data_IF_148573102136
#
_entry.id   IF_148573102136
#
_cell.length_a   1.000
_cell.length_b   1.000
_cell.length_c   1.000
_cell.angle_alpha   90.00
_cell.angle_beta   90.00
_cell.angle_gamma   90.00
#
_symmetry.space_group_name_H-M   'P 1'
#
loop_
_entity.id
_entity.type
_entity.pdbx_description
1 polymer ?
#
# COMPACT_ATOMS: atom_id res chain seq x y z
N UNK A 1 -32.49 -5.98 21.71
CA UNK A 1 -31.69 -6.14 20.75
C UNK A 1 -30.56 -6.98 20.72
N UNK A 2 -29.65 -7.62 19.64
CA UNK A 2 -28.45 -7.60 19.54
C UNK A 2 -27.57 -6.67 20.52
N UNK A 3 -26.20 -6.66 20.76
CA UNK A 3 -25.57 -5.45 21.04
C UNK A 3 -24.81 -5.80 19.26
N UNK A 4 -24.90 -4.12 19.29
CA UNK A 4 -24.36 -3.48 17.71
C UNK A 4 -22.78 -4.17 18.36
N UNK A 5 -22.00 -4.65 17.06
CA UNK A 5 -20.74 -5.57 16.98
C UNK A 5 -20.24 -4.31 17.08
N UNK A 6 -18.63 -4.51 17.75
CA UNK A 6 -18.19 -3.17 17.92
C UNK A 6 -17.45 -2.96 16.52
N UNK A 7 -17.55 -1.33 16.25
CA UNK A 7 -17.28 -1.16 14.98
C UNK A 7 -16.16 -0.94 14.55
N UNK A 8 -15.21 -2.19 14.60
CA UNK A 8 -13.59 -1.97 14.60
C UNK A 8 -13.04 -1.36 13.56
N UNK A 9 -11.63 -0.76 13.67
CA UNK A 9 -10.49 -0.20 12.14
C UNK A 9 -9.25 -0.42 13.42
N UNK A 10 -8.39 -0.93 11.91
CA UNK A 10 -6.86 -0.84 11.99
C UNK A 10 -6.44 0.14 11.73
N UNK A 11 -5.41 0.98 13.07
CA UNK A 11 -4.76 1.87 12.79
C UNK A 11 -3.18 1.62 12.69
N UNK A 12 -3.16 2.01 10.97
CA UNK A 12 -1.27 1.99 10.99
C UNK A 12 -0.18 2.86 11.42
N UNK A 13 -0.91 3.90 12.02
CA UNK A 13 0.42 5.13 12.55
C UNK A 13 0.35 5.88 11.12
N UNK A 14 1.32 6.44 11.69
CA UNK A 14 1.82 7.87 10.49
C UNK A 14 3.21 7.13 10.04
N UNK A 15 3.09 7.39 8.77
CA UNK A 15 3.82 6.63 7.33
C UNK A 15 4.38 7.98 6.99
N UNK A 16 6.12 8.46 7.06
CA UNK A 16 6.39 9.95 6.60
C UNK A 16 6.99 9.53 5.44
N UNK A 17 7.08 10.62 4.56
CA UNK A 17 7.64 10.87 2.86
C UNK A 17 8.91 10.32 3.07
N UNK A 18 9.09 9.47 1.80
CA UNK A 18 10.14 8.54 1.83
C UNK A 18 10.89 10.05 0.95
N UNK A 19 12.19 10.59 1.62
CA UNK A 19 13.11 12.07 0.74
C UNK A 19 14.34 10.89 0.44
N UNK A 20 14.33 11.38 -1.17
CA UNK A 20 15.62 11.31 -1.84
C UNK A 20 16.43 12.02 -1.57
N UNK A 21 17.84 11.92 -1.18
CA UNK A 21 19.04 12.73 -0.61
C UNK A 21 20.47 12.29 -1.54
N UNK A 22 20.22 12.76 -2.44
CA UNK A 22 21.70 13.18 -3.81
C UNK A 22 22.80 13.86 -2.42
N UNK A 23 23.56 13.20 -1.66
CA UNK A 23 24.42 13.10 -1.44
C UNK A 23 25.62 14.29 -1.17
N UNK A 24 25.98 15.58 -0.93
CA UNK A 24 26.71 15.92 -1.77
C UNK A 24 28.47 15.09 -1.69
N UNK A 25 29.07 15.25 -2.48
CA UNK A 25 30.51 15.16 -2.51
C UNK A 25 31.09 15.17 -1.35
N UNK A 26 32.08 14.50 -0.44
CA UNK A 26 32.53 14.73 0.87
C UNK A 26 33.86 15.95 0.35
N UNK A 27 33.77 17.17 1.46
CA UNK A 27 34.78 17.98 1.00
C UNK A 27 35.86 17.59 1.57
N UNK A 28 37.11 17.35 1.61
CA UNK A 28 38.53 17.02 1.80
C UNK A 28 38.65 17.80 3.50
N UNK A 29 38.17 17.16 4.42
CA UNK A 29 38.98 17.35 5.44
C UNK A 29 40.43 16.92 5.97
N UNK A 30 41.17 17.62 6.17
CA UNK A 30 42.84 17.05 6.19
C UNK A 30 42.77 16.67 7.76
N UNK A 31 43.35 15.24 7.94
CA UNK A 31 43.07 14.28 9.09
C UNK A 31 44.40 14.84 9.73
N UNK A 32 44.48 15.63 11.00
CA UNK A 32 45.61 15.48 11.81
C UNK A 32 45.42 14.23 12.73
N UNK A 33 46.72 13.21 13.11
CA UNK A 33 46.63 11.97 13.31
C UNK A 33 47.32 12.36 15.05
N UNK A 34 46.81 11.15 16.12
CA UNK A 34 47.26 11.25 17.20
C UNK A 34 46.84 9.61 17.72
N UNK A 35 48.17 8.49 17.84
CA UNK A 35 47.72 7.37 18.20
C UNK A 35 47.28 7.44 19.65
N UNK A 36 46.91 6.14 20.33
CA UNK A 36 47.22 5.40 21.50
C UNK A 36 46.73 3.72 21.45
N UNK A 37 47.26 3.40 22.07
CA UNK A 37 47.73 1.87 21.71
C UNK A 37 46.45 0.34 22.55
N UNK A 38 46.62 -0.72 22.62
CA UNK A 38 44.67 -1.22 23.75
C UNK A 38 46.11 -2.03 24.63
N UNK A 39 44.99 -2.71 25.49
CA UNK A 39 45.49 -2.99 26.50
C UNK A 39 44.16 -4.17 26.90
N UNK A 40 45.06 -5.50 27.54
CA UNK A 40 43.77 -7.01 27.64
C UNK A 40 43.85 -6.98 29.19
N UNK A 41 43.89 -8.13 29.32
CA UNK A 41 42.86 -9.81 29.12
C UNK A 41 42.76 -10.17 30.25
N UNK A 42 41.24 -11.42 30.36
CA UNK A 42 40.95 -12.02 31.34
C UNK A 42 39.62 -12.69 30.55
N UNK A 43 38.86 -14.52 30.37
CA UNK A 43 39.46 -15.21 31.27
C UNK A 43 38.65 -15.44 32.38
N UNK A 44 38.26 -16.59 33.35
CA UNK A 44 37.92 -18.13 32.58
C UNK A 44 36.25 -18.99 33.65
N UNK A 45 35.91 -19.62 33.11
CA UNK A 45 35.34 -20.64 32.32
C UNK A 45 34.78 -21.44 33.38
N UNK A 46 33.66 -22.75 32.97
CA UNK A 46 33.89 -23.86 31.92
C UNK A 46 32.22 -24.81 32.08
N UNK A 47 31.74 -25.71 30.93
CA UNK A 47 30.69 -26.24 31.48
C UNK A 47 30.08 -27.19 30.09
N UNK A 48 30.38 -27.95 29.41
CA UNK A 48 29.99 -28.77 28.52
C UNK A 48 28.95 -30.03 28.52
N UNK A 49 28.04 -30.21 27.44
CA UNK A 49 26.67 -31.82 27.30
C UNK A 49 26.79 -33.07 27.75
N UNK A 50 25.76 -33.57 27.08
CA UNK A 50 25.73 -33.93 25.93
C UNK A 50 24.43 -34.33 25.13
N UNK A 51 24.49 -34.00 23.70
CA UNK A 51 22.92 -34.52 22.90
C UNK A 51 23.21 -36.11 23.38
N UNK A 52 22.35 -36.70 22.55
CA UNK A 52 21.39 -36.44 21.68
C UNK A 52 19.82 -37.30 21.55
N UNK A 53 19.08 -37.27 20.62
CA UNK A 53 18.79 -37.40 18.81
C UNK A 53 17.35 -36.61 18.55
N UNK A 54 17.31 -36.51 17.33
CA UNK A 54 16.69 -35.56 16.49
C UNK A 54 15.07 -36.05 16.38
N UNK A 55 13.78 -35.82 16.51
CA UNK A 55 12.45 -36.11 15.92
C UNK A 55 11.90 -34.92 15.41
N UNK A 56 11.10 -34.47 13.99
CA UNK A 56 10.04 -33.39 13.62
C UNK A 56 9.81 -32.31 14.90
N UNK A 57 11.30 -31.03 14.84
CA UNK A 57 9.74 -29.85 14.84
C UNK A 57 9.33 -29.31 13.70
N UNK A 58 8.27 -28.82 13.56
CA UNK A 58 7.86 -28.53 12.12
C UNK A 58 8.88 -26.91 11.67
N UNK A 59 8.83 -26.74 10.36
CA UNK A 59 9.52 -25.82 9.68
C UNK A 59 8.90 -24.37 10.00
N UNK A 60 8.60 -23.70 11.30
CA UNK A 60 8.16 -22.67 11.00
C UNK A 60 9.25 -21.65 10.35
N UNK A 61 9.00 -21.62 9.28
CA UNK A 61 9.36 -20.45 7.80
C UNK A 61 9.33 -19.05 8.19
N UNK A 62 10.02 -18.21 9.12
CA UNK A 62 10.18 -17.33 9.72
C UNK A 62 9.42 -15.91 8.53
N UNK A 63 7.67 -15.84 9.46
CA UNK A 63 7.03 -14.53 8.50
C UNK A 63 7.45 -13.59 8.74
N UNK A 64 8.70 -13.50 7.61
CA UNK A 64 8.59 -12.13 7.26
C UNK A 64 8.08 -10.38 7.12
N UNK A 65 8.12 -9.84 7.54
CA UNK A 65 7.85 -8.17 6.98
C UNK A 65 6.39 -7.78 7.67
N UNK A 66 5.97 -8.04 8.73
CA UNK A 66 4.82 -7.37 9.23
C UNK A 66 5.61 -5.96 9.96
N UNK A 67 4.97 -4.82 9.84
CA UNK A 67 5.19 -3.33 10.02
C UNK A 67 4.72 -3.15 11.13
N UNK A 68 4.73 -3.53 12.16
CA UNK A 68 4.07 -3.92 13.43
C UNK A 68 2.68 -4.49 13.35
N UNK A 69 2.22 -4.89 14.87
CA UNK A 69 0.48 -5.26 14.18
C UNK A 69 -0.11 -4.05 14.53
N UNK A 70 -1.12 -3.89 13.94
CA UNK A 70 -1.76 -2.63 13.69
C UNK A 70 -2.50 -2.41 15.27
N UNK A 71 -2.46 -1.44 15.57
CA UNK A 71 -3.72 -1.21 16.75
C UNK A 71 -5.05 -1.12 16.33
N UNK A 72 -5.58 -2.57 16.66
CA UNK A 72 -7.03 -2.04 16.75
C UNK A 72 -7.61 -0.82 17.73
N UNK A 73 -8.52 0.03 17.17
CA UNK A 73 -9.73 1.03 18.07
C UNK A 73 -10.57 0.69 16.97
N UNK A 74 -11.79 0.73 18.30
CA UNK A 74 -13.36 1.19 18.06
C UNK A 74 -13.39 2.56 17.25
N UNK A 75 -13.92 2.80 16.21
CA UNK A 75 -13.62 3.61 15.31
C UNK A 75 -14.25 5.26 16.01
N UNK A 76 -15.13 5.38 17.13
CA UNK A 76 -15.28 6.19 17.86
C UNK A 76 -13.91 6.98 18.74
N UNK A 77 -13.11 5.93 19.21
CA UNK A 77 -11.80 6.22 19.96
C UNK A 77 -10.87 5.92 19.15
N UNK A 78 -10.71 6.18 18.03
CA UNK A 78 -9.45 6.47 16.96
C UNK A 78 -8.52 8.16 17.57
N UNK A 79 -7.41 7.92 17.42
CA UNK A 79 -6.22 8.93 17.70
C UNK A 79 -6.67 10.01 16.81
N UNK A 80 -6.84 11.52 17.24
CA UNK A 80 -6.82 12.56 16.48
C UNK A 80 -5.62 12.36 15.51
N UNK A 81 -6.31 12.94 14.18
CA UNK A 81 -5.60 13.48 13.06
C UNK A 81 -4.38 14.96 13.61
N UNK A 82 -3.28 14.62 13.49
CA UNK A 82 -2.47 16.05 12.98
C UNK A 82 -2.74 16.62 11.68
N UNK A 83 -2.63 18.04 12.10
CA UNK A 83 -2.84 18.50 11.27
C UNK A 83 -1.69 18.76 9.90
N UNK A 84 -1.10 18.04 10.16
CA UNK A 84 0.34 18.28 9.37
C UNK A 84 0.27 16.50 8.32
N UNK A 85 -0.91 15.80 8.86
CA UNK A 85 -0.97 14.43 7.85
C UNK A 85 -2.52 14.41 6.83
N UNK A 86 -2.19 13.83 6.00
CA UNK A 86 -3.39 13.26 5.21
C UNK A 86 -3.93 11.87 5.33
N UNK A 87 -5.11 11.20 6.34
CA UNK A 87 -5.48 10.62 6.31
C UNK A 87 -6.02 9.43 6.00
N UNK A 88 -5.91 8.55 5.47
CA UNK A 88 -6.29 7.44 4.68
C UNK A 88 -7.11 6.54 5.03
N UNK A 89 -8.46 6.24 4.81
CA UNK A 89 -9.05 4.86 5.01
C UNK A 89 -9.48 4.64 4.00
N UNK A 90 -9.03 2.61 4.49
CA UNK A 90 -8.64 1.94 2.89
C UNK A 90 -9.29 0.49 3.42
N UNK A 91 -10.05 0.04 1.75
CA UNK A 91 -11.03 -0.47 2.23
C UNK A 91 -10.49 -1.55 0.69
N UNK A 92 -11.45 -3.11 0.93
CA UNK A 92 -10.96 -3.79 -0.45
C UNK A 92 -12.13 -4.93 -0.17
N UNK A 93 -12.48 -5.82 -1.28
CA UNK A 93 -13.28 -7.01 -1.17
C UNK A 93 -14.24 -6.74 -0.71
N UNK A 94 -14.97 -6.31 -0.52
CA UNK A 94 -16.00 -5.63 -0.34
C UNK A 94 -17.69 -6.87 -0.71
N UNK A 95 -17.62 -7.61 -1.99
CA UNK A 95 -17.94 -8.59 -1.94
C UNK A 95 -19.66 -8.72 -2.14
N UNK A 96 -20.09 -7.54 -2.27
CA UNK A 96 -21.88 -6.96 -2.07
C UNK A 96 -21.97 -6.95 -0.76
N UNK A 97 -21.43 -6.98 0.43
CA UNK A 97 -21.72 -6.84 1.77
C UNK A 97 -21.38 -5.17 2.39
N UNK A 98 -21.20 -4.50 1.62
CA UNK A 98 -20.71 -3.50 1.79
C UNK A 98 -21.73 -2.41 2.88
N UNK A 99 -22.96 -2.91 3.16
CA UNK A 99 -24.12 -2.75 3.91
C UNK A 99 -24.05 -3.21 5.17
N UNK A 100 -22.63 -3.78 5.73
CA UNK A 100 -22.63 -4.77 6.93
C UNK A 100 -21.35 -4.20 7.44
N UNK A 101 -20.99 -2.75 6.80
CA UNK A 101 -19.22 -2.30 6.89
C UNK A 101 -19.61 -0.57 7.72
N UNK A 102 -19.10 -0.99 8.93
CA UNK A 102 -18.74 0.80 9.81
C UNK A 102 -17.06 1.29 9.15
N UNK A 103 -16.83 2.13 8.41
CA UNK A 103 -15.83 2.62 7.73
C UNK A 103 -15.73 3.98 8.64
N UNK A 104 -14.58 4.37 9.30
CA UNK A 104 -14.19 5.73 9.94
C UNK A 104 -14.38 6.65 9.18
N UNK A 105 -13.80 7.82 10.02
CA UNK A 105 -13.63 8.97 8.98
C UNK A 105 -12.53 9.52 8.75
N UNK A 106 -11.97 10.06 7.69
CA UNK A 106 -10.27 10.55 7.44
C UNK A 106 -10.64 11.28 5.74
N UNK A 107 -9.95 11.83 5.73
CA UNK A 107 -9.34 12.53 4.64
C UNK A 107 -9.57 11.88 3.20
N UNK A 108 -9.61 10.66 2.79
CA UNK A 108 -9.25 10.35 1.75
C UNK A 108 -10.00 8.68 1.83
N UNK A 109 -11.26 8.04 1.46
CA UNK A 109 -11.41 6.81 1.20
C UNK A 109 -11.30 6.26 0.00
N UNK A 110 -10.30 5.04 0.01
CA UNK A 110 -9.41 4.62 -0.54
C UNK A 110 -10.88 2.83 -0.88
N UNK A 111 -11.29 2.67 -1.70
CA UNK A 111 -11.51 1.40 -2.67
C UNK A 111 -10.68 0.29 -3.12
N UNK A 112 -9.85 -0.91 -3.16
CA UNK A 112 -8.96 -1.32 -3.55
C UNK A 112 -9.60 -2.10 -4.35
N UNK A 113 -11.34 -2.37 -5.15
CA UNK A 113 -11.56 -3.43 -6.19
C UNK A 113 -12.07 -4.72 -5.35
N UNK A 114 -12.69 -5.67 -6.15
CA UNK A 114 -13.39 -6.65 -5.91
C UNK A 114 -15.11 -6.32 -4.77
N UNK A 115 -16.13 -4.83 -5.70
CA UNK A 115 -16.80 -5.17 -5.08
C UNK A 115 -17.97 -5.94 -5.79
N UNK A 116 -17.61 -7.12 -6.55
CA UNK A 116 -18.84 -7.62 -6.98
C UNK A 116 -18.56 -9.54 -5.94
N UNK A 117 -19.23 -9.96 -6.11
CA UNK A 117 -18.92 -11.42 -5.68
C UNK A 117 -19.07 -11.93 -6.52
N UNK A 118 -18.84 -11.95 -8.18
CA UNK A 118 -18.59 -12.38 -9.02
C UNK A 118 -18.96 -13.55 -9.61
N UNK A 119 -19.88 -14.37 -9.13
CA UNK A 119 -20.33 -15.80 -9.71
C UNK A 119 -21.99 -15.45 -9.72
N UNK A 120 -22.73 -14.78 -9.47
CA UNK A 120 -23.85 -14.79 -9.13
C UNK A 120 -24.77 -14.01 -10.34
N UNK A 121 -25.31 -15.23 -11.34
CA UNK A 121 -25.83 -14.97 -13.09
C UNK A 121 -26.88 -14.41 -12.96
N UNK A 122 -28.13 -14.98 -11.77
CA UNK A 122 -29.42 -14.08 -11.53
C UNK A 122 -29.35 -12.93 -10.97
N UNK A 123 -28.10 -12.08 -10.35
CA UNK A 123 -28.51 -10.86 -9.57
C UNK A 123 -28.35 -9.77 -11.11
N UNK A 124 -29.32 -8.87 -10.78
CA UNK A 124 -29.63 -7.91 -11.34
C UNK A 124 -27.88 -6.81 -11.18
N UNK A 125 -27.50 -7.06 -11.76
CA UNK A 125 -25.65 -6.93 -11.51
C UNK A 125 -25.81 -4.68 -11.78
N UNK A 126 -26.61 -4.53 -12.38
CA UNK A 126 -27.26 -2.78 -12.29
C UNK A 126 -27.30 -2.31 -11.23
N UNK A 127 -28.22 -2.71 -10.61
CA UNK A 127 -29.00 -2.58 -9.42
C UNK A 127 -28.27 -3.20 -8.27
N UNK A 128 -27.21 -3.72 -8.05
CA UNK A 128 -26.32 -3.85 -6.96
C UNK A 128 -25.14 -3.17 -7.14
N UNK A 129 -24.54 -2.95 -8.28
CA UNK A 129 -23.60 -1.57 -8.97
C UNK A 129 -24.28 0.08 -8.51
N UNK A 130 -25.56 0.26 -8.39
CA UNK A 130 -25.80 1.10 -8.27
C UNK A 130 -26.27 1.53 -6.73
N UNK A 131 -26.59 -0.04 -5.94
CA UNK A 131 -26.52 0.41 -4.37
C UNK A 131 -25.13 0.57 -3.75
N UNK A 132 -24.33 0.06 -4.03
CA UNK A 132 -23.00 -0.34 -3.69
C UNK A 132 -22.53 1.67 -4.10
N UNK A 133 -22.31 2.07 -5.42
CA UNK A 133 -22.17 3.65 -5.78
C UNK A 133 -22.94 4.56 -4.44
N UNK A 134 -24.40 4.57 -4.38
CA UNK A 134 -25.22 5.18 -3.42
C UNK A 134 -24.44 5.02 -1.99
N UNK A 135 -24.39 3.77 -1.25
CA UNK A 135 -23.27 3.55 -0.51
C UNK A 135 -22.15 4.26 -0.53
N UNK A 136 -21.44 4.35 -1.26
CA UNK A 136 -19.95 4.49 -1.16
C UNK A 136 -19.80 6.33 -1.03
N UNK A 137 -21.00 6.44 -2.04
CA UNK A 137 -21.03 8.32 -1.74
C UNK A 137 -21.33 8.90 -1.18
N UNK A 138 -22.29 8.21 -0.42
CA UNK A 138 -23.01 8.90 0.86
C UNK A 138 -22.05 9.91 1.52
N UNK A 139 -22.57 11.14 1.57
CA UNK A 139 -21.55 11.61 2.25
C UNK A 139 -22.18 12.28 3.69
N UNK A 140 -22.99 11.39 3.95
CA UNK A 140 -23.86 10.96 5.45
C UNK A 140 -22.71 9.93 5.84
N UNK A 141 -22.58 8.77 5.57
CA UNK A 141 -22.00 7.68 5.91
C UNK A 141 -20.38 8.02 5.90
N UNK A 142 -20.02 9.18 4.77
CA UNK A 142 -18.98 8.43 4.55
C UNK A 142 -18.34 10.09 4.08
N UNK A 143 -18.31 11.19 5.26
CA UNK A 143 -17.93 12.52 4.89
C UNK A 143 -16.51 12.91 4.28
N UNK A 144 -15.85 11.72 4.11
CA UNK A 144 -14.44 11.91 3.14
C UNK A 144 -14.56 13.20 2.20
N UNK A 145 -13.86 14.01 1.86
CA UNK A 145 -13.47 15.54 0.76
C UNK A 145 -13.37 14.14 -0.52
N UNK A 146 -12.88 13.69 -0.31
CA UNK A 146 -12.14 12.64 -1.39
C UNK A 146 -12.28 11.53 -1.32
N UNK A 147 -13.18 10.80 -2.52
CA UNK A 147 -13.45 9.53 -2.70
C UNK A 147 -12.74 8.62 -3.66
N UNK A 148 -11.79 7.61 -4.02
CA UNK A 148 -10.97 6.76 -4.85
C UNK A 148 -11.34 5.46 -5.04
N UNK A 149 -11.51 4.66 -6.39
CA UNK A 149 -12.21 3.17 -6.50
C UNK A 149 -11.05 2.77 -7.73
N UNK A 150 -10.78 1.64 -6.90
CA UNK A 150 -10.56 0.87 -8.55
C UNK A 150 -11.39 -0.56 -8.76
N UNK A 151 -11.34 -0.74 -9.58
CA UNK A 151 -11.74 -2.30 -9.78
C UNK A 151 -10.88 -3.78 -9.31
N UNK A 152 -11.48 -4.61 -9.25
CA UNK A 152 -10.66 -6.29 -8.82
C UNK A 152 -10.90 -6.90 -9.51
N UNK A 153 -11.06 -8.43 -9.26
CA UNK A 153 -10.78 -9.48 -10.51
C UNK A 153 -12.24 -10.11 -10.46
N UNK A 154 -13.14 -10.30 -9.52
CA UNK A 154 -14.26 -10.07 -9.43
C UNK A 154 -15.24 -9.15 -10.28
N UNK A 155 -14.75 -8.28 -10.26
CA UNK A 155 -15.42 -6.97 -11.46
C UNK A 155 -16.01 -7.05 -12.56
N UNK A 156 -16.44 -8.15 -13.23
CA UNK A 156 -16.65 -8.07 -14.63
C UNK A 156 -17.28 -7.40 -15.15
N UNK A 157 -18.61 -6.92 -14.59
CA UNK A 157 -18.99 -6.07 -15.09
C UNK A 157 -18.86 -4.42 -15.50
N UNK A 158 -17.84 -4.15 -14.54
CA UNK A 158 -17.15 -2.83 -14.73
C UNK A 158 -16.18 -3.37 -15.71
N UNK A 159 -15.10 -4.19 -15.74
CA UNK A 159 -14.67 -4.60 -16.96
C UNK A 159 -15.20 -4.63 -18.37
N UNK A 160 -16.63 -4.97 -18.20
CA UNK A 160 -17.60 -4.73 -19.29
C UNK A 160 -18.09 -3.22 -20.08
N UNK A 161 -18.08 -2.53 -19.16
CA UNK A 161 -18.42 -1.28 -19.37
C UNK A 161 -17.83 -0.56 -20.15
N UNK A 162 -17.73 0.61 -20.48
CA UNK A 162 -16.65 1.68 -21.14
C UNK A 162 -16.12 2.42 -20.04
N UNK A 163 -15.30 3.17 -19.60
CA UNK A 163 -14.96 3.72 -18.40
C UNK A 163 -15.45 4.81 -17.85
N UNK A 164 -15.51 5.45 -18.96
CA UNK A 164 -16.52 6.88 -18.80
C UNK A 164 -18.09 6.55 -17.87
N UNK A 165 -18.54 5.17 -18.27
CA UNK A 165 -20.08 5.18 -17.64
C UNK A 165 -19.66 4.27 -16.27
N UNK A 166 -18.22 3.72 -16.02
CA UNK A 166 -17.95 3.38 -14.58
C UNK A 166 -17.56 5.20 -13.64
N UNK A 167 -17.20 5.86 -14.73
CA UNK A 167 -17.04 7.22 -14.15
C UNK A 167 -18.30 8.09 -13.85
N UNK A 168 -19.21 7.93 -14.34
CA UNK A 168 -20.56 8.65 -14.70
C UNK A 168 -21.11 7.35 -12.87
N UNK A 169 -21.43 6.32 -13.09
CA UNK A 169 -22.24 5.45 -11.98
C UNK A 169 -21.01 5.67 -10.88
N UNK A 170 -19.85 5.91 -10.36
CA UNK A 170 -19.58 6.42 -9.46
C UNK A 170 -19.25 7.94 -8.81
N UNK A 171 -19.13 8.82 -9.53
CA UNK A 171 -19.05 10.19 -9.19
C UNK A 171 -19.97 10.84 -8.30
N UNK A 172 -19.71 11.30 -7.07
CA UNK A 172 -18.59 12.40 -7.06
C UNK A 172 -17.16 11.57 -6.93
N UNK A 173 -17.11 10.13 -6.60
CA UNK A 173 -15.61 9.63 -6.67
C UNK A 173 -15.15 8.98 -7.35
N UNK A 174 -13.78 9.43 -7.74
CA UNK A 174 -12.71 9.01 -8.90
C UNK A 174 -12.58 7.80 -9.05
N UNK A 175 -13.12 6.94 -10.40
CA UNK A 175 -12.64 6.04 -10.34
C UNK A 175 -10.90 5.92 -11.56
N UNK A 176 -10.27 5.38 -10.97
CA UNK A 176 -9.26 5.04 -11.68
C UNK A 176 -8.84 3.81 -12.53
N UNK A 177 -8.40 3.84 -13.45
CA UNK A 177 -8.19 2.56 -14.31
C UNK A 177 -7.03 2.79 -15.62
N UNK A 178 -5.64 2.44 -14.89
CA UNK A 178 -4.58 3.44 -15.41
C UNK A 178 -4.28 4.84 -15.06
N UNK A 179 -4.60 5.25 -14.12
CA UNK A 179 -4.80 6.77 -13.99
C UNK A 179 -4.29 7.65 -12.80
N UNK A 180 -3.63 8.77 -13.05
CA UNK A 180 -3.16 9.45 -11.61
C UNK A 180 -4.67 10.58 -11.41
N UNK A 181 -4.22 10.50 -10.03
CA UNK A 181 -4.94 11.80 -9.67
C UNK A 181 -4.13 12.75 -8.34
N UNK A 182 -4.48 13.78 -7.95
CA UNK A 182 -3.63 14.62 -7.46
C UNK A 182 -4.81 14.80 -6.21
N UNK A 183 -4.33 14.44 -4.73
CA UNK A 183 -5.17 15.76 -3.82
C UNK A 183 -4.52 16.95 -3.28
N UNK A 184 -5.24 17.86 -3.67
CA UNK A 184 -4.93 19.45 -3.44
C UNK A 184 -5.82 19.69 -2.27
N UNK A 185 -5.39 20.70 -1.64
CA UNK A 185 -4.15 21.33 -1.83
C UNK A 185 -2.84 20.75 -1.05
N UNK A 186 -3.15 19.41 -0.32
CA UNK A 186 -1.78 18.32 0.16
C UNK A 186 -0.76 17.97 -0.75
N UNK A 187 -1.45 18.02 -2.25
CA UNK A 187 -0.06 17.83 -3.17
C UNK A 187 0.06 16.22 -3.18
N UNK A 188 -0.23 15.27 -2.64
CA UNK A 188 -0.28 13.83 -2.61
C UNK A 188 -0.93 13.59 -3.83
N UNK A 189 -0.26 12.51 -4.69
CA UNK A 189 -0.66 11.78 -5.71
C UNK A 189 -0.92 10.68 -5.40
N UNK A 190 -1.89 10.20 -6.19
CA UNK A 190 -2.21 9.05 -6.34
C UNK A 190 -2.22 7.71 -7.89
N UNK A 191 -2.12 7.26 -7.83
CA UNK A 191 -2.13 6.11 -9.31
C UNK A 191 -3.17 4.95 -9.36
N UNK A 192 -4.09 4.20 -9.80
CA UNK A 192 -4.87 3.36 -9.67
C UNK A 192 -5.00 2.85 -11.16
N UNK A 193 -5.14 1.20 -10.70
CA UNK A 193 -4.50 0.28 -11.66
C UNK A 193 -5.66 -1.04 -10.89
N UNK A 194 -6.91 -1.66 -11.68
CA UNK A 194 -7.28 -2.64 -11.75
C UNK A 194 -6.77 -3.89 -12.29
N UNK A 195 -5.28 -3.73 -12.84
CA UNK A 195 -4.66 -4.89 -12.96
C UNK A 195 -4.93 -6.12 -12.01
N UNK A 196 -5.20 -7.12 -12.14
CA UNK A 196 -4.89 -8.52 -12.09
C UNK A 196 -4.66 -9.75 -12.39
N UNK A 197 -4.32 -10.82 -11.62
CA UNK A 197 -3.75 -12.06 -12.23
C UNK A 197 -5.00 -13.28 -11.99
N UNK A 198 -5.04 -14.41 -12.70
CA UNK A 198 -5.57 -15.41 -11.87
C UNK A 198 -5.26 -16.00 -10.83
N UNK A 199 -5.94 -16.20 -10.07
CA UNK A 199 -5.76 -17.25 -8.85
C UNK A 199 -5.66 -18.41 -8.96
N UNK A 200 -5.97 -18.77 -10.18
CA UNK A 200 -6.03 -20.59 -10.48
C UNK A 200 -6.21 -21.20 -11.56
N UNK A 201 -5.74 -21.73 -12.80
CA UNK A 201 -6.49 -22.26 -13.85
C UNK A 201 -7.99 -22.69 -13.98
N UNK A 202 -8.48 -22.83 -13.00
CA UNK A 202 -10.19 -22.83 -12.92
C UNK A 202 -10.72 -21.41 -11.89
N UNK A 203 -10.26 -20.72 -11.56
CA UNK A 203 -10.59 -19.02 -11.32
C UNK A 203 -11.40 -18.78 -12.15
N UNK A 204 -13.10 -19.03 -11.24
CA UNK A 204 -13.90 -17.73 -12.19
C UNK A 204 -14.00 -16.74 -12.66
N UNK A 205 -12.97 -15.84 -12.14
CA UNK A 205 -12.84 -14.30 -11.30
C UNK A 205 -11.43 -14.17 -12.49
N UNK A 206 -12.00 -13.21 -13.78
CA UNK A 206 -11.10 -12.94 -14.48
C UNK A 206 -10.78 -11.84 -14.84
N UNK A 207 -11.82 -10.60 -14.58
CA UNK A 207 -11.69 -9.40 -14.99
C UNK A 207 -10.31 -8.84 -14.61
N UNK A 208 -9.88 -8.20 -15.77
CA UNK A 208 -8.85 -6.80 -15.83
C UNK A 208 -7.58 -8.37 -16.23
N UNK A 209 -7.65 -9.31 -16.54
CA UNK A 209 -6.46 -10.09 -16.54
C UNK A 209 -5.77 -10.02 -17.97
N UNK A 210 -5.91 -9.27 -18.76
CA UNK A 210 -5.42 -8.90 -20.05
C UNK A 210 -3.60 -8.66 -20.02
N UNK A 211 -3.46 -10.18 -20.76
CA UNK A 211 -1.82 -10.44 -21.39
C UNK A 211 -0.83 -9.25 -21.56
N UNK A 212 -2.05 -7.87 -22.31
CA UNK A 212 -1.04 -6.52 -22.25
C UNK A 212 -0.84 -6.03 -21.22
N UNK A 213 -1.43 -6.11 -20.56
CA UNK A 213 -1.14 -5.10 -19.07
C UNK A 213 -0.07 -5.24 -18.27
N UNK A 214 0.88 -5.98 -18.78
CA UNK A 214 2.29 -6.29 -17.65
C UNK A 214 3.10 -6.04 -18.75
N UNK A 215 2.95 -5.12 -19.56
CA UNK A 215 3.95 -5.02 -20.54
C UNK A 215 4.87 -3.90 -20.03
N UNK A 216 5.92 -4.18 -20.06
CA UNK A 216 7.06 -2.89 -19.08
C UNK A 216 7.04 -1.45 -19.36
N UNK A 217 6.61 -0.46 -18.59
CA UNK A 217 6.80 0.77 -19.26
C UNK A 217 7.57 1.41 -17.65
N UNK A 218 7.77 2.97 -17.65
CA UNK A 218 8.28 3.86 -16.92
C UNK A 218 7.89 5.27 -16.47
N UNK A 219 7.02 5.80 -15.69
CA UNK A 219 6.78 7.55 -15.95
C UNK A 219 8.44 7.89 -15.68
N UNK A 220 8.28 8.92 -16.62
CA UNK A 220 9.47 10.01 -15.98
C UNK A 220 9.19 10.70 -15.16
N UNK A 221 8.43 10.73 -14.61
CA UNK A 221 8.45 11.71 -13.18
C UNK A 221 8.74 10.39 -11.82
N UNK A 222 8.80 8.79 -12.63
CA UNK A 222 9.61 8.54 -11.22
C UNK A 222 11.15 8.43 -11.26
N UNK A 223 11.30 8.76 -12.25
CA UNK A 223 13.27 9.67 -12.01
C UNK A 223 13.41 11.09 -11.48
N UNK A 224 12.34 11.65 -11.63
CA UNK A 224 12.68 12.95 -10.96
C UNK A 224 12.87 12.56 -9.55
N UNK A 225 14.13 13.94 -9.27
CA UNK A 225 14.25 13.81 -8.10
C UNK A 225 13.23 14.93 -7.35
N UNK A 226 13.37 14.75 -5.89
CA UNK A 226 13.11 15.70 -4.89
C UNK A 226 13.92 16.54 -4.55
N UNK A 227 13.54 17.81 -5.45
CA UNK A 227 14.28 18.80 -5.39
C UNK A 227 14.30 19.49 -4.24
N UNK A 228 15.07 20.58 -3.34
CA UNK A 228 15.50 20.84 -2.35
C UNK A 228 13.98 21.34 -2.09
N UNK A 229 13.47 20.96 -1.04
CA UNK A 229 11.58 21.22 -0.23
C UNK A 229 12.11 22.72 -0.05
N UNK A 230 11.49 23.39 -0.90
CA UNK A 230 11.11 24.83 0.07
C UNK A 230 10.77 24.30 1.14
N UNK A 231 10.77 24.83 2.10
CA UNK A 231 10.06 24.74 3.73
C UNK A 231 9.21 25.75 3.63
N UNK A 232 8.25 25.94 3.38
CA UNK A 232 6.80 26.24 3.13
C UNK A 232 6.46 26.32 5.00
N UNK A 233 6.55 27.26 5.47
CA UNK A 233 6.06 27.14 7.10
C UNK A 233 4.76 27.52 7.05
N UNK A 234 4.27 28.00 5.63
CA UNK A 234 2.85 27.51 5.67
C UNK A 234 1.74 26.55 5.85
N UNK A 235 0.54 26.35 6.73
CA UNK A 235 0.11 24.71 6.55
C UNK A 235 -0.63 24.79 5.16
N UNK A 236 0.13 23.65 4.56
CA UNK A 236 -0.41 22.95 2.93
C UNK A 236 -2.14 22.71 3.18
N UNK A 237 -2.01 22.55 4.14
CA UNK A 237 -4.13 23.07 4.45
C UNK A 237 -4.11 23.89 5.31
N UNK A 238 -4.77 25.25 5.01
CA UNK A 238 -5.44 26.08 5.44
C UNK A 238 -6.86 25.29 5.48
N UNK A 239 -7.74 25.74 6.72
CA UNK A 239 -9.07 25.30 6.63
C UNK A 239 -10.21 26.20 5.96
N UNK A 240 -9.58 26.78 5.10
CA UNK A 240 -10.03 27.45 4.10
C UNK A 240 -10.11 27.00 2.52
N UNK A 241 -9.92 25.80 2.47
CA UNK A 241 -9.45 25.18 1.04
C UNK A 241 -10.20 23.77 1.61
N UNK A 242 -10.73 23.27 0.56
CA UNK A 242 -11.37 21.80 1.10
C UNK A 242 -10.23 20.79 -0.40
N UNK A 243 -10.59 19.62 0.60
CA UNK A 243 -9.55 18.81 -0.28
C UNK A 243 -10.37 18.10 -1.46
N UNK A 244 -9.69 18.21 -1.96
CA UNK A 244 -10.17 17.62 -3.73
C UNK A 244 -8.93 16.79 -4.62
N UNK A 245 -9.91 16.06 -5.15
CA UNK A 245 -9.41 15.28 -6.20
C UNK A 245 -8.95 15.52 -7.43
N UNK A 246 -7.53 16.48 -8.01
CA UNK A 246 -7.63 16.54 -9.49
C UNK A 246 -7.12 15.60 -10.32
N UNK A 247 -7.95 15.21 -11.10
CA UNK A 247 -7.46 13.99 -12.32
C UNK A 247 -6.56 14.69 -13.29
N UNK A 248 -5.37 13.72 -13.04
CA UNK A 248 -4.18 13.81 -14.47
C UNK A 248 -4.42 12.36 -15.33
N UNK A 249 -5.28 11.44 -15.30
CA UNK A 249 -5.42 10.88 -16.47
C UNK A 249 -4.04 10.02 -16.35
N UNK A 250 -3.62 9.34 -17.44
CA UNK A 250 -2.63 7.77 -17.68
C UNK A 250 -1.46 8.23 -17.71
N UNK A 251 -1.15 9.81 -17.04
CA UNK A 251 0.24 10.50 -17.28
C UNK A 251 0.14 11.07 -15.94
N UNK A 252 1.21 10.53 -14.64
CA UNK A 252 1.35 11.36 -13.59
C UNK A 252 2.04 12.88 -14.22
N UNK A 253 1.13 13.88 -13.65
CA UNK A 253 2.11 15.21 -13.51
C UNK A 253 3.06 15.43 -13.29
N UNK A 254 3.21 14.49 -12.11
CA UNK A 254 4.86 14.55 -11.33
C UNK A 254 4.74 12.99 -10.75
N UNK A 255 6.11 13.02 -9.77
CA UNK A 255 6.20 11.32 -9.10
C UNK A 255 4.64 10.95 -8.21
N UNK A 256 4.61 9.85 -8.34
CA UNK A 256 3.88 8.88 -7.44
C UNK A 256 3.54 8.65 -6.01
N UNK A 257 2.76 9.35 -4.95
CA UNK A 257 3.06 9.37 -3.82
C UNK A 257 2.51 7.51 -3.08
N UNK A 258 1.62 7.49 -3.57
CA UNK A 258 0.88 6.00 -3.42
C UNK A 258 0.12 5.24 -4.92
N UNK A 259 0.24 4.18 -4.82
CA UNK A 259 0.17 2.88 -5.39
C UNK A 259 -0.96 2.32 -5.31
N UNK A 260 -2.39 2.91 -5.78
CA UNK A 260 -3.21 1.68 -5.88
C UNK A 260 -3.65 0.61 -6.70
N UNK A 261 -3.87 -0.66 -6.58
CA UNK A 261 -3.90 -2.18 -7.17
C UNK A 261 -4.67 -2.76 -6.08
N UNK A 262 -5.36 -3.77 -7.18
CA UNK A 262 -6.05 -4.42 -6.29
C UNK A 262 -5.49 -5.70 -5.82
N UNK A 263 -4.29 -5.97 -6.96
CA UNK A 263 -3.49 -7.50 -6.45
C UNK A 263 -2.76 -7.13 -5.36
N UNK A 264 -2.28 -8.06 -4.14
CA UNK A 264 -1.55 -8.40 -3.05
C UNK A 264 -0.37 -9.20 -3.86
N UNK A 265 1.08 -8.40 -3.48
CA UNK A 265 2.38 -9.08 -3.80
C UNK A 265 2.63 -10.05 -3.39
N UNK A 266 2.04 -9.87 -1.84
CA UNK A 266 2.86 -10.93 -0.78
C UNK A 266 2.42 -12.18 -0.86
N UNK A 267 1.59 -12.94 -1.14
CA UNK A 267 1.50 -14.25 -1.74
C UNK A 267 1.36 -14.86 -2.93
N UNK A 268 2.97 -15.85 -3.11
CA UNK A 268 3.22 -16.14 -4.20
C UNK A 268 1.99 -16.84 -4.79
N UNK A 269 2.26 -16.94 -6.36
CA UNK A 269 1.05 -17.27 -7.51
C UNK A 269 1.22 -18.43 -8.23
N UNK A 270 0.98 -19.39 -8.51
CA UNK A 270 1.13 -20.61 -9.15
C UNK A 270 2.37 -21.17 -8.92
N UNK A 271 3.75 -20.63 -9.62
CA UNK A 271 4.76 -21.20 -10.28
C UNK A 271 5.82 -20.04 -9.88
N UNK A 272 5.62 -18.95 -9.31
CA UNK A 272 6.56 -17.42 -8.96
C UNK A 272 6.28 -17.36 -7.83
N UNK A 273 8.03 -17.12 -7.47
CA UNK A 273 8.69 -15.98 -6.31
C UNK A 273 7.30 -15.21 -6.10
N UNK A 274 7.54 -14.32 -4.62
CA UNK A 274 7.06 -12.97 -4.45
C UNK A 274 7.74 -11.85 -5.38
N UNK A 275 9.05 -11.72 -6.28
CA UNK A 275 9.60 -11.18 -6.73
C UNK A 275 9.46 -11.01 -8.02
N UNK A 276 9.28 -12.41 -8.76
CA UNK A 276 8.19 -12.70 -9.76
C UNK A 276 6.88 -12.76 -10.33
N UNK A 277 6.86 -11.90 -9.33
CA UNK A 277 4.85 -11.89 -9.92
C UNK A 277 5.09 -10.24 -10.25
N UNK A 278 4.09 -10.28 -11.31
CA UNK A 278 3.77 -8.65 -12.44
C UNK A 278 3.70 -7.88 -11.35
N UNK A 279 3.14 -8.33 -10.57
CA UNK A 279 2.23 -7.38 -9.63
C UNK A 279 3.95 -6.22 -8.70
N UNK A 280 4.97 -6.75 -8.48
CA UNK A 280 6.32 -6.78 -7.98
C UNK A 280 6.78 -5.93 -9.05
N UNK A 281 6.92 -6.60 -10.42
CA UNK A 281 7.52 -5.82 -11.36
C UNK A 281 6.84 -4.92 -11.99
N UNK A 282 5.30 -4.81 -12.22
CA UNK A 282 5.00 -3.15 -11.99
C UNK A 282 4.96 -2.30 -10.69
N UNK A 283 5.10 -2.12 -9.50
CA UNK A 283 5.27 -1.70 -7.98
C UNK A 283 6.45 -1.20 -8.71
N UNK A 284 7.31 -1.71 -9.43
CA UNK A 284 9.03 -0.91 -9.60
C UNK A 284 8.59 -0.12 -10.54
N UNK A 285 7.82 0.00 -11.62
CA UNK A 285 7.86 0.70 -12.94
C UNK A 285 7.23 1.99 -12.66
N UNK A 286 5.84 2.07 -11.69
CA UNK A 286 5.40 2.99 -11.18
C UNK A 286 6.57 3.72 -10.22
N UNK A 287 7.02 3.08 -9.45
CA UNK A 287 8.05 3.83 -7.88
C UNK A 287 7.21 4.25 -7.06
N UNK A 288 6.25 4.10 -6.57
CA UNK A 288 5.64 4.98 -5.46
C UNK A 288 6.55 5.68 -4.34
N UNK A 289 5.90 6.56 -3.71
CA UNK A 289 7.13 6.90 -2.93
C UNK A 289 6.58 7.21 -1.75
N UNK A 290 5.95 6.34 -0.97
CA UNK A 290 5.03 6.62 -0.07
C UNK A 290 4.50 4.82 0.31
N UNK A 291 3.90 4.39 0.04
CA UNK A 291 2.70 3.03 0.14
C UNK A 291 2.02 2.48 -1.12
N UNK A 292 2.24 1.48 -0.78
CA UNK A 292 1.26 0.65 -1.99
C UNK A 292 -0.13 -0.08 -0.97
N UNK A 293 -1.23 0.17 -1.72
CA UNK A 293 -2.27 -0.32 -1.24
C UNK A 293 -3.09 -1.00 -2.28
N UNK A 294 -3.27 -2.50 -1.73
CA UNK A 294 -4.09 -3.05 -1.89
C UNK A 294 -5.45 -4.05 -1.47
N UNK A 295 -5.90 -5.17 -1.52
CA UNK A 295 -6.84 -6.18 -1.52
C UNK A 295 -6.54 -7.66 -2.01
N UNK A 296 -7.63 -8.15 -2.60
CA UNK A 296 -7.69 -9.46 -3.29
C UNK A 296 -7.44 -10.57 -2.53
N UNK A 297 -6.75 -10.65 -1.04
CA UNK A 297 -6.12 -12.10 -0.71
C UNK A 297 -5.80 -11.82 0.71
N UNK A 298 -6.87 -12.33 1.57
CA UNK A 298 -7.32 -12.99 2.80
C UNK A 298 -6.12 -13.09 3.89
N UNK A 299 -5.14 -13.77 3.39
CA UNK A 299 -4.15 -14.19 3.36
C UNK A 299 -2.56 -13.74 4.11
N UNK A 300 -3.16 -11.96 3.12
CA UNK A 300 -1.83 -10.81 3.17
C UNK A 300 -2.63 -9.68 4.33
N UNK A 301 -4.15 -9.92 4.82
CA UNK A 301 -4.38 -8.77 5.14
C UNK A 301 -2.99 -7.61 6.40
N UNK A 302 -3.03 -6.83 6.43
CA UNK A 302 -2.70 -6.23 7.00
C UNK A 302 -1.25 -4.96 6.77
N UNK A 303 -0.50 -4.36 7.15
CA UNK A 303 1.08 -4.01 7.05
C UNK A 303 2.25 -4.54 6.93
N UNK A 304 2.52 -4.79 5.34
CA UNK A 304 4.11 -5.25 4.82
C UNK A 304 5.36 -4.45 4.57
N UNK A 305 6.13 -5.29 4.84
CA UNK A 305 7.06 -5.04 3.53
C UNK A 305 8.00 -5.53 2.44
N UNK A 306 7.24 -4.27 1.29
CA UNK A 306 7.53 -4.94 -0.06
C UNK A 306 9.07 -4.35 -0.33
N UNK A 307 10.21 -5.23 -0.87
CA UNK A 307 11.64 -5.08 -1.79
C UNK A 307 11.48 -3.69 -2.44
N UNK A 308 12.16 -3.01 -1.52
CA UNK A 308 12.31 -1.47 -2.70
C UNK A 308 12.86 -1.30 -4.54
N UNK A 309 12.37 -1.31 -5.10
CA UNK A 309 12.75 -1.37 -6.45
C UNK A 309 14.40 -0.78 -6.72
N UNK A 310 14.86 -1.46 -7.26
CA UNK A 310 16.31 -1.25 -7.46
C UNK A 310 16.86 0.12 -7.79
N UNK A 311 16.13 0.81 -8.92
CA UNK A 311 16.52 1.77 -9.17
C UNK A 311 16.09 2.84 -7.71
N UNK A 312 15.06 3.06 -7.16
CA UNK A 312 14.96 3.55 -5.92
C UNK A 312 15.97 3.11 -5.17
N UNK A 313 16.64 1.81 -4.82
CA UNK A 313 17.38 1.89 -3.84
C UNK A 313 18.84 2.79 -4.62
N UNK A 314 19.12 2.62 -5.34
CA UNK A 314 20.15 3.17 -6.29
C UNK A 314 19.94 5.17 -6.00
N UNK A 315 18.81 5.12 -6.38
CA UNK A 315 18.63 6.88 -5.98
C UNK A 315 18.29 7.02 -4.44
N UNK A 316 18.53 6.02 -3.20
CA UNK A 316 18.62 6.66 -2.28
C UNK A 316 20.45 5.67 -1.70
N UNK A 317 21.10 5.83 -2.35
CA UNK A 317 22.46 5.32 -2.58
C UNK A 317 22.86 4.12 -1.49
N UNK A 318 21.75 3.24 -1.35
CA UNK A 318 21.61 2.21 -0.82
C UNK A 318 22.37 0.84 -1.77
N UNK A 319 23.81 0.74 -0.62
CA UNK A 319 24.87 -0.22 -1.39
C UNK A 319 24.30 -1.37 -0.38
N UNK A 320 24.11 -2.78 -1.65
CA UNK A 320 23.86 -4.02 -1.52
C UNK A 320 24.56 -4.84 -0.28
N UNK A 321 24.18 -5.77 0.60
CA UNK A 321 24.90 -6.12 1.18
C UNK A 321 26.08 -7.47 1.06
N UNK A 322 26.36 -7.61 -0.01
CA UNK A 322 26.95 -8.14 -1.40
C UNK A 322 28.65 -8.22 -0.69
N UNK A 323 29.15 -9.11 -0.60
CA UNK A 323 30.22 -9.28 0.49
C UNK A 323 31.39 -8.53 -0.56
N UNK A 324 31.41 -7.34 -1.21
CA UNK A 324 32.31 -6.77 -1.57
C UNK A 324 33.25 -5.90 -1.32
N UNK A 325 34.38 -5.15 -1.63
CA UNK A 325 35.10 -4.32 -0.84
C UNK A 325 34.75 -2.61 -0.92
N UNK A 326 34.65 -1.97 0.29
CA UNK A 326 34.43 -0.82 -0.33
C UNK A 326 35.06 0.25 -1.00
N UNK A 327 34.54 0.72 -1.20
CA UNK A 327 35.10 2.50 -2.52
C UNK A 327 34.61 3.39 -0.87
N UNK A 328 35.72 4.14 -0.44
CA UNK A 328 35.85 5.22 0.56
C UNK A 328 34.69 6.19 0.27
N UNK A 329 33.66 7.16 1.45
CA UNK A 329 33.14 8.29 0.98
C UNK A 329 31.42 8.26 0.84
N UNK A 330 30.82 6.55 0.47
CA UNK A 330 29.36 6.45 0.44
C UNK A 330 28.68 6.61 2.00
N UNK A 331 27.87 7.37 2.19
CA UNK A 331 26.84 7.44 3.22
C UNK A 331 26.41 6.68 3.31
N UNK A 332 26.43 5.61 4.29
CA UNK A 332 25.26 5.10 4.89
C UNK A 332 24.24 5.89 5.71
N UNK A 333 23.06 5.84 5.08
CA UNK A 333 21.62 6.32 5.49
C UNK A 333 21.18 4.75 6.41
N UNK A 334 20.62 4.66 7.03
CA UNK A 334 19.93 3.74 7.70
C UNK A 334 19.08 3.26 7.19
N UNK A 335 19.26 1.62 6.70
CA UNK A 335 18.51 1.07 5.59
C UNK A 335 16.83 1.79 5.56
N UNK A 336 16.12 2.26 4.36
CA UNK A 336 14.90 1.57 4.28
C UNK A 336 14.73 0.91 2.92
N UNK A 337 15.17 -0.32 3.30
CA UNK A 337 14.89 -1.85 2.50
C UNK A 337 13.57 -1.61 1.41
N UNK A 338 12.55 -1.67 2.61
CA UNK A 338 11.09 -1.38 2.10
C UNK A 338 10.49 -0.73 2.13
N UNK A 339 9.46 -0.73 0.62
CA UNK A 339 7.99 -0.19 0.59
C UNK A 339 6.77 -0.57 1.68
N UNK A 340 6.35 0.22 2.28
CA UNK A 340 5.31 -0.08 2.63
C UNK A 340 4.20 -0.29 2.20
N UNK A 341 3.91 -1.52 2.49
CA UNK A 341 2.26 -2.33 1.79
C UNK A 341 1.02 -2.31 2.56
N UNK A 342 -0.11 -1.85 2.47
CA UNK A 342 -1.24 -1.98 2.91
C UNK A 342 -2.07 -3.09 2.40
N UNK A 343 -2.61 -4.26 2.55
CA UNK A 343 -3.59 -4.79 2.05
C UNK A 343 -5.03 -5.18 2.84
N UNK A 344 -6.01 -4.46 2.44
CA UNK A 344 -7.29 -4.49 3.57
C UNK A 344 -8.46 -5.19 2.76
N UNK A 345 -7.90 -6.45 2.23
CA UNK A 345 -9.35 -6.76 2.01
C UNK A 345 -10.11 -7.44 3.17
N UNK A 346 -11.41 -6.60 3.30
CA UNK A 346 -12.15 -6.94 4.07
C UNK A 346 -12.96 -8.09 4.44
N UNK A 347 -12.27 -9.17 3.57
CA UNK A 347 -13.02 -10.95 4.04
C UNK A 347 -11.47 -11.66 4.45
N UNK A 348 -12.45 -12.85 5.21
CA UNK A 348 -11.27 -14.08 5.37
C UNK A 348 -12.15 -15.24 5.19
N UNK A 349 -12.04 -15.61 4.33
CA UNK A 349 -12.66 -17.39 4.47
C UNK A 349 -11.66 -17.99 5.51
N UNK A 350 -12.42 -18.40 6.48
CA UNK A 350 -11.74 -19.39 7.75
C UNK A 350 -12.79 -20.55 7.72
N UNK A 351 -12.05 -21.79 7.68
CA UNK A 351 -13.20 -23.25 8.00
C UNK A 351 -14.42 -23.07 7.43
N UNK A 352 -14.93 -22.91 6.44
CA UNK A 352 -16.48 -22.64 5.82
C UNK A 352 -17.48 -21.11 6.39
N UNK A 353 -16.35 -20.41 6.52
CA UNK A 353 -16.98 -19.30 7.28
C UNK A 353 -16.21 -17.78 6.94
N UNK A 354 -17.05 -16.54 5.94
CA UNK A 354 -16.81 -15.97 5.61
C UNK A 354 -16.42 -14.38 6.72
N UNK A 355 -15.20 -14.26 7.25
CA UNK A 355 -15.38 -13.12 8.30
C UNK A 355 -15.38 -11.93 7.92
N UNK A 356 -15.90 -11.15 8.36
CA UNK A 356 -15.71 -9.61 8.17
C UNK A 356 -14.56 -8.68 9.13
N UNK A 357 -13.63 -8.09 7.63
CA UNK A 357 -12.33 -7.28 8.79
C UNK A 357 -12.74 -6.08 8.77
N UNK A 358 -11.73 -5.47 9.89
CA UNK A 358 -11.96 -4.03 10.15
C UNK A 358 -11.35 -3.11 8.85
N UNK A 359 -11.66 -2.14 8.71
CA UNK A 359 -10.89 -0.96 7.79
C UNK A 359 -9.86 -0.79 8.18
N UNK A 360 -8.94 -0.41 7.48
CA UNK A 360 -7.55 -0.07 7.22
C UNK A 360 -7.24 1.47 7.36
N UNK A 361 -6.45 1.88 8.33
CA UNK A 361 -6.85 3.96 8.31
C UNK A 361 -4.87 4.01 8.87
N UNK A 362 -4.78 5.18 7.96
CA UNK A 362 -3.37 5.39 7.82
C UNK A 362 -2.97 6.97 8.01
N UNK A 363 -1.98 7.70 8.52
CA UNK A 363 -1.81 9.03 8.64
C UNK A 363 -0.97 9.62 7.76
N UNK A 364 -0.63 9.87 6.52
CA UNK A 364 0.74 10.43 5.50
C UNK A 364 0.83 12.16 5.73
N UNK A 365 2.16 11.64 6.23
CA UNK A 365 2.84 13.11 6.40
C UNK A 365 2.53 13.93 5.24
N UNK A 366 2.44 15.65 5.20
CA UNK A 366 2.28 16.30 4.35
C UNK A 366 3.63 17.05 3.77
#
# INVERSE_FOLDING_TARGET
>A
MPAAAAALCEYYGYLPRLVRHTGLLPSTCTSATSSMAPTALHSSLYGADPSPPVRSGEFELPSTYSLRKPLVYDIAELPPKSVSSLRLVIISDTHERHREMSVPNGDVLVHCGDIQEGLNFMRDVKAMLTDFSAWFTDNTLHPHPVKLIIAGNHDKAIAAMPTEDVRRLFAPAVYLCEDSVVVEPANVRFYGSPRSISNSRWSPNTAFQGKKAWKPFMFASARQEDGPAAVSTAPRCSPEQPLRARFEGGTPGGPVDVLVVHQSPDIPRAHHSVEEQPVCTYTQQVAPRRVLLCGHLHGAHGMHRLPVPELVRKSFRVATRDGGGQPEGVVRLDEIPFLPCINAAMMVGRFGQNVLLPPSVVDLEL
#
